data_IF_757238732863
#
_entry.id   IF_757238732863
#
_cell.length_a   1.000
_cell.length_b   1.000
_cell.length_c   1.000
_cell.angle_alpha   90.00
_cell.angle_beta   90.00
_cell.angle_gamma   90.00
#
_symmetry.space_group_name_H-M   'P 1'
#
loop_
_entity.id
_entity.type
_entity.pdbx_description
1 polymer ?
#
# COMPACT_ATOMS: atom_id res chain seq x y z
N UNK A 1 33.30 -2.23 3.15
CA UNK A 1 33.44 -1.49 2.56
C UNK A 1 32.53 -0.13 3.14
N UNK A 2 32.33 0.68 4.02
CA UNK A 2 31.67 1.67 4.26
C UNK A 2 30.53 2.30 2.96
N UNK A 3 29.11 2.36 3.57
CA UNK A 3 28.02 1.93 2.56
C UNK A 3 27.92 0.76 1.82
N UNK A 4 27.77 -0.15 2.48
CA UNK A 4 27.03 -1.29 1.61
C UNK A 4 25.42 -1.45 1.88
N UNK A 5 24.69 -2.21 1.40
CA UNK A 5 23.15 -2.76 1.92
C UNK A 5 23.44 -3.69 3.06
N UNK A 6 22.47 -3.54 3.88
CA UNK A 6 22.54 -4.15 4.77
C UNK A 6 21.77 -5.54 4.58
N UNK A 7 22.35 -6.56 5.30
CA UNK A 7 21.57 -7.92 4.89
C UNK A 7 20.63 -7.73 5.90
N UNK A 8 19.03 -7.57 4.83
CA UNK A 8 17.68 -7.77 5.33
C UNK A 8 17.17 -9.20 5.93
N UNK A 9 16.90 -10.23 4.74
CA UNK A 9 16.50 -11.56 4.68
C UNK A 9 16.99 -13.00 4.02
N UNK A 10 16.97 -13.75 4.53
CA UNK A 10 17.46 -15.24 3.69
C UNK A 10 16.07 -16.13 3.37
N UNK A 11 15.71 -16.32 2.16
CA UNK A 11 15.38 -17.72 2.39
C UNK A 11 15.21 -18.52 1.07
N UNK A 12 14.32 -18.98 0.37
CA UNK A 12 14.87 -20.44 -0.75
C UNK A 12 13.64 -19.84 -1.80
N UNK A 13 14.08 -20.04 -2.96
CA UNK A 13 13.73 -20.41 -3.97
C UNK A 13 13.80 -21.55 -4.83
N UNK A 14 12.92 -22.33 -5.29
CA UNK A 14 13.03 -23.24 -6.28
C UNK A 14 14.23 -24.02 -5.71
N UNK A 15 14.13 -24.08 -4.55
CA UNK A 15 15.57 -25.19 -3.79
C UNK A 15 17.02 -24.69 -3.60
N UNK A 16 16.86 -23.33 -4.26
CA UNK A 16 18.30 -22.65 -4.15
C UNK A 16 17.98 -21.44 -2.85
N UNK A 17 19.34 -20.93 -2.36
CA UNK A 17 19.11 -19.98 -1.30
C UNK A 17 18.85 -18.36 -1.88
N UNK A 18 18.25 -17.60 -1.34
CA UNK A 18 18.46 -16.67 -2.17
C UNK A 18 18.32 -15.16 -0.75
N UNK A 19 19.16 -14.37 -0.87
CA UNK A 19 19.55 -13.85 0.02
C UNK A 19 18.75 -12.10 -0.54
N UNK A 20 18.38 -11.20 0.03
CA UNK A 20 17.96 -9.93 0.06
C UNK A 20 18.85 -8.98 1.12
N UNK A 21 19.25 -7.77 0.76
CA UNK A 21 19.88 -6.72 0.82
C UNK A 21 19.11 -5.65 0.61
N UNK A 22 19.24 -4.50 1.77
CA UNK A 22 18.30 -3.39 1.74
C UNK A 22 17.62 -3.59 1.88
N UNK A 23 16.50 -2.89 3.10
CA UNK A 23 15.12 -2.77 3.82
C UNK A 23 13.93 -2.67 2.83
N UNK A 24 13.52 -3.36 2.65
CA UNK A 24 12.35 -3.15 1.54
C UNK A 24 11.22 -1.71 2.12
N UNK A 25 10.97 -1.70 3.18
CA UNK A 25 10.16 -0.15 3.80
C UNK A 25 11.27 1.14 3.65
N UNK A 26 12.78 0.68 3.88
CA UNK A 26 13.44 2.07 3.66
C UNK A 26 13.99 1.70 2.28
N UNK A 27 13.99 3.10 1.32
CA UNK A 27 14.88 3.25 0.20
C UNK A 27 16.37 3.61 0.43
N UNK A 28 17.46 2.45 0.42
CA UNK A 28 18.87 2.64 0.79
C UNK A 28 19.15 3.59 -0.27
N UNK A 29 20.09 4.05 -0.45
CA UNK A 29 20.74 4.47 -1.95
C UNK A 29 21.26 3.45 -2.95
N UNK A 30 21.50 2.14 -2.29
CA UNK A 30 21.77 1.32 -3.26
C UNK A 30 20.07 0.43 -4.34
N UNK A 31 18.93 0.55 -3.28
CA UNK A 31 17.83 -0.02 -3.81
C UNK A 31 17.69 -1.20 -2.93
N UNK A 32 17.35 -2.15 -3.76
CA UNK A 32 17.31 -3.27 -2.85
C UNK A 32 17.43 -4.77 -4.03
N UNK A 33 18.81 -5.24 -3.25
CA UNK A 33 19.50 -6.34 -3.75
C UNK A 33 18.81 -7.82 -3.24
N UNK A 34 19.05 -8.30 -4.49
CA UNK A 34 18.53 -10.04 -4.69
C UNK A 34 19.66 -10.54 -4.98
N UNK A 35 20.15 -11.53 -4.52
CA UNK A 35 21.29 -12.64 -4.68
C UNK A 35 20.82 -13.98 -4.97
N UNK A 36 20.43 -14.65 -5.53
CA UNK A 36 20.15 -15.44 -6.22
C UNK A 36 21.23 -16.78 -6.07
N UNK A 37 21.58 -17.92 -5.52
CA UNK A 37 22.49 -18.64 -5.30
C UNK A 37 22.24 -20.24 -6.39
N UNK A 38 22.45 -20.36 -7.38
CA UNK A 38 21.89 -21.58 -8.35
C UNK A 38 22.45 -22.83 -7.59
N UNK A 39 21.89 -23.56 -6.75
CA UNK A 39 22.62 -24.57 -6.24
C UNK A 39 21.57 -25.79 -6.63
N UNK A 40 20.87 -25.99 -7.20
CA UNK A 40 20.07 -27.08 -7.78
C UNK A 40 19.96 -26.83 -9.40
N UNK A 41 19.90 -28.09 -9.75
CA UNK A 41 19.46 -28.14 -11.69
C UNK A 41 18.22 -27.13 -11.94
N UNK A 42 17.41 -27.34 -10.89
CA UNK A 42 15.94 -26.76 -11.65
C UNK A 42 16.27 -25.28 -11.36
N UNK A 43 16.92 -24.78 -10.84
CA UNK A 43 17.41 -23.18 -10.81
C UNK A 43 17.79 -23.05 -11.97
N UNK A 44 18.80 -23.65 -12.24
CA UNK A 44 19.55 -22.85 -13.88
C UNK A 44 18.29 -23.81 -14.49
N UNK A 45 17.76 -24.52 -14.99
CA UNK A 45 16.71 -24.69 -15.98
C UNK A 45 15.79 -23.32 -15.71
N UNK A 46 15.28 -23.09 -14.66
CA UNK A 46 14.55 -22.10 -14.79
C UNK A 46 14.98 -21.13 -15.02
N UNK A 47 16.13 -20.47 -14.65
CA UNK A 47 16.98 -19.20 -15.17
C UNK A 47 17.92 -19.31 -16.98
N UNK A 48 17.64 -20.58 -17.35
CA UNK A 48 17.99 -20.86 -18.81
C UNK A 48 16.38 -20.62 -19.85
N UNK A 49 15.57 -21.47 -19.31
CA UNK A 49 14.25 -21.70 -19.95
C UNK A 49 13.20 -20.48 -19.50
N UNK A 50 13.51 -19.95 -18.11
CA UNK A 50 12.04 -19.27 -18.10
C UNK A 50 12.78 -17.77 -17.70
N UNK A 51 13.82 -17.47 -17.63
CA UNK A 51 14.61 -15.74 -17.08
C UNK A 51 13.01 -15.06 -17.15
N UNK A 52 12.40 -14.70 -17.27
CA UNK A 52 11.73 -13.88 -18.08
C UNK A 52 10.31 -13.91 -16.99
N UNK A 53 10.10 -15.20 -16.12
CA UNK A 53 8.73 -15.48 -15.48
C UNK A 53 9.48 -15.13 -14.37
N UNK A 54 10.95 -15.16 -13.99
CA UNK A 54 11.81 -15.12 -12.94
C UNK A 54 11.90 -13.50 -12.72
N UNK A 55 11.95 -12.67 -13.74
CA UNK A 55 12.00 -11.26 -13.69
C UNK A 55 10.55 -10.97 -13.57
N UNK A 56 9.14 -11.61 -13.78
CA UNK A 56 8.06 -10.91 -13.65
C UNK A 56 7.61 -11.35 -12.03
N UNK A 57 8.05 -12.51 -11.54
CA UNK A 57 8.04 -12.64 -9.98
C UNK A 57 9.24 -11.28 -9.03
N UNK A 58 9.73 -10.93 -9.89
CA UNK A 58 10.73 -9.60 -9.33
C UNK A 58 10.12 -8.08 -9.56
N UNK A 59 9.21 -8.37 -11.08
CA UNK A 59 8.16 -7.36 -11.16
C UNK A 59 7.27 -7.25 -10.15
N UNK A 60 6.72 -8.61 -9.73
CA UNK A 60 5.03 -7.84 -8.71
C UNK A 60 5.00 -8.08 -7.77
N UNK A 61 6.52 -8.34 -7.07
CA UNK A 61 7.50 -8.51 -5.73
C UNK A 61 7.70 -6.60 -5.17
N UNK A 62 8.20 -6.05 -6.29
CA UNK A 62 8.41 -4.89 -5.78
C UNK A 62 6.92 -3.67 -6.67
N UNK A 63 6.37 -3.95 -7.20
CA UNK A 63 4.84 -3.39 -7.29
C UNK A 63 4.02 -3.47 -6.17
N UNK A 64 4.30 -4.71 -5.59
CA UNK A 64 3.51 -4.91 -4.17
C UNK A 64 4.01 -4.11 -2.99
N UNK A 65 5.59 -4.28 -2.93
CA UNK A 65 5.95 -3.36 -1.28
C UNK A 65 5.86 -1.95 -1.96
N UNK A 66 5.85 -1.54 -3.27
CA UNK A 66 6.27 -0.20 -3.49
C UNK A 66 4.25 0.49 -2.96
N UNK A 67 3.30 -0.41 -3.49
CA UNK A 67 1.92 0.13 -3.27
C UNK A 67 1.81 -0.03 -1.80
N UNK A 68 2.42 -0.89 -1.08
CA UNK A 68 2.42 -1.09 0.69
C UNK A 68 3.00 0.31 1.31
N UNK A 69 4.04 0.68 1.01
CA UNK A 69 4.84 1.91 1.17
C UNK A 69 3.86 3.36 0.66
N UNK A 70 3.63 2.98 -0.56
CA UNK A 70 2.51 4.31 -0.73
C UNK A 70 1.28 4.57 0.00
N UNK A 71 0.54 2.88 0.53
CA UNK A 71 -0.34 3.09 1.65
C UNK A 71 -0.83 3.49 2.76
N UNK A 72 0.42 3.64 3.20
CA UNK A 72 0.88 3.67 4.73
C UNK A 72 1.21 5.21 4.47
N UNK A 73 1.39 6.12 3.77
CA UNK A 73 1.46 7.03 3.20
C UNK A 73 0.43 7.92 3.48
N UNK A 74 -0.87 7.29 2.15
CA UNK A 74 -2.32 7.68 2.15
C UNK A 74 -3.18 7.35 3.95
N UNK A 75 -3.06 5.97 4.02
CA UNK A 75 -3.52 5.71 5.44
C UNK A 75 -3.09 7.44 6.96
N UNK A 76 -1.99 8.10 6.99
CA UNK A 76 -1.14 8.89 7.66
C UNK A 76 -1.97 10.04 6.59
N UNK A 77 -2.41 10.29 5.72
CA UNK A 77 -2.85 11.60 5.18
C UNK A 77 -4.42 11.86 5.20
N UNK A 78 -4.80 10.38 5.14
CA UNK A 78 -6.29 9.87 5.52
C UNK A 78 -6.65 10.43 6.72
N UNK A 79 -5.71 9.72 7.96
CA UNK A 79 -5.93 9.90 9.65
C UNK A 79 -5.99 11.72 9.57
N UNK A 80 -5.12 12.41 9.07
CA UNK A 80 -5.07 13.64 9.40
C UNK A 80 -6.05 14.36 9.06
N UNK A 81 -6.74 14.03 7.37
CA UNK A 81 -7.50 14.68 6.85
C UNK A 81 -9.07 14.32 8.09
N UNK A 82 -9.23 13.72 8.46
CA UNK A 82 -10.37 12.76 9.26
C UNK A 82 -10.75 13.98 10.98
N UNK A 83 -9.31 13.67 11.30
CA UNK A 83 -8.99 14.10 12.47
C UNK A 83 -9.73 16.00 12.59
N UNK A 84 -9.20 16.04 11.34
CA UNK A 84 -9.31 17.78 10.90
C UNK A 84 -11.08 18.16 10.71
N UNK A 85 -11.55 17.22 9.74
CA UNK A 85 -13.04 17.40 9.65
C UNK A 85 -13.70 17.07 11.16
N UNK A 86 -13.29 16.70 11.78
CA UNK A 86 -13.74 16.10 13.39
C UNK A 86 -13.94 17.38 14.33
N UNK A 87 -12.29 17.95 14.28
CA UNK A 87 -11.99 19.05 14.65
C UNK A 87 -12.76 20.27 14.20
N UNK A 88 -13.21 20.72 12.92
CA UNK A 88 -14.26 21.21 12.32
C UNK A 88 -15.14 21.40 12.30
N UNK A 89 -16.39 20.40 12.61
CA UNK A 89 -17.31 19.98 13.12
C UNK A 89 -17.38 20.19 14.32
N UNK A 90 -16.79 19.81 15.41
CA UNK A 90 -17.01 20.15 16.99
C UNK A 90 -16.59 21.39 16.99
N UNK A 91 -15.99 21.74 16.63
CA UNK A 91 -15.60 23.65 16.77
C UNK A 91 -16.53 24.10 16.25
N UNK A 92 -17.35 24.02 15.16
CA UNK A 92 -18.55 24.30 14.56
C UNK A 92 -19.87 24.43 15.28
N UNK A 93 -20.23 23.34 15.95
CA UNK A 93 -20.98 22.91 17.16
C UNK A 93 -21.13 22.97 18.60
N UNK A 94 -19.83 23.64 19.17
CA UNK A 94 -19.39 24.30 20.21
C UNK A 94 -19.69 25.33 20.12
N UNK A 95 -19.68 26.92 18.51
CA UNK A 95 -19.43 27.77 18.65
C UNK A 95 -21.10 27.95 18.79
N UNK A 96 -22.05 26.72 18.44
CA UNK A 96 -23.47 27.36 18.12
C UNK A 96 -23.59 26.89 19.38
N UNK A 97 -23.46 26.18 20.44
CA UNK A 97 -23.94 25.91 21.94
C UNK A 97 -23.40 26.89 22.67
N UNK A 98 -22.70 27.72 22.43
CA UNK A 98 -22.52 28.63 23.37
C UNK A 98 -23.67 29.10 24.11
N UNK A 99 -23.66 29.45 25.55
CA UNK A 99 -24.87 29.55 26.26
C UNK A 99 -26.38 30.22 26.21
N UNK A 100 -25.39 31.87 25.62
CA UNK A 100 -26.31 32.65 24.93
C UNK A 100 -26.89 31.87 23.55
N UNK A 101 -26.67 31.39 22.54
CA UNK A 101 -27.14 30.73 21.67
C UNK A 101 -28.73 29.78 21.39
N UNK A 102 -28.18 28.98 22.74
CA UNK A 102 -28.61 27.97 22.60
C UNK A 102 -29.94 28.38 23.85
N UNK A 103 -29.68 29.26 24.73
CA UNK A 103 -30.81 30.04 25.30
C UNK A 103 -31.80 30.64 24.32
N UNK A 104 -31.35 31.32 22.99
CA UNK A 104 -32.15 31.89 22.00
C UNK A 104 -32.87 31.24 21.46
N UNK A 105 -32.09 29.57 20.74
CA UNK A 105 -32.79 29.09 19.95
C UNK A 105 -34.78 28.18 21.33
N UNK A 106 -33.74 28.24 22.19
CA UNK A 106 -35.25 27.73 22.99
C UNK A 106 -36.42 28.42 23.31
N UNK A 107 -36.06 30.37 23.42
CA UNK A 107 -36.58 31.16 23.44
C UNK A 107 -37.76 31.42 21.95
N UNK A 108 -36.88 30.69 20.80
CA UNK A 108 -37.84 30.93 19.26
C UNK A 108 -37.18 31.75 18.44
N UNK A 109 -35.97 32.45 19.56
CA UNK A 109 -35.02 34.00 18.92
C UNK A 109 -34.38 33.71 17.75
N UNK A 110 -34.33 32.34 16.95
CA UNK A 110 -33.25 31.95 15.79
C UNK A 110 -31.54 32.24 16.31
N UNK A 111 -31.13 32.56 15.40
CA UNK A 111 -29.69 32.48 15.42
C UNK A 111 -29.10 33.38 14.83
N UNK A 112 -27.94 34.26 15.66
CA UNK A 112 -27.56 35.62 15.05
C UNK A 112 -27.01 36.05 14.03
N UNK A 113 -26.89 36.82 13.32
CA UNK A 113 -26.17 37.17 12.51
C UNK A 113 -25.04 36.52 11.92
N UNK A 114 -23.81 36.90 13.30
CA UNK A 114 -22.76 36.55 13.12
C UNK A 114 -23.03 34.60 13.38
N UNK A 115 -23.49 34.03 13.84
CA UNK A 115 -23.86 32.73 13.73
C UNK A 115 -24.16 32.17 12.43
N UNK A 116 -25.34 32.81 11.78
CA UNK A 116 -25.34 32.53 10.31
C UNK A 116 -24.15 33.00 9.41
N UNK A 117 -23.31 33.65 9.26
CA UNK A 117 -22.28 33.63 8.63
C UNK A 117 -21.17 32.92 9.19
N UNK A 118 -21.33 32.89 10.03
CA UNK A 118 -20.34 31.53 10.33
C UNK A 118 -20.65 30.05 9.44
N UNK A 119 -22.03 29.72 9.90
CA UNK A 119 -22.59 28.53 9.38
C UNK A 119 -21.88 28.74 7.95
N UNK A 120 -22.50 29.85 7.00
CA UNK A 120 -22.61 30.21 5.66
C UNK A 120 -21.03 29.63 4.99
N UNK A 121 -20.32 30.16 5.81
CA UNK A 121 -18.47 29.78 5.60
C UNK A 121 -18.59 28.28 5.41
N UNK A 122 -18.81 27.72 6.96
CA UNK A 122 -18.13 26.48 7.09
C UNK A 122 -19.29 25.51 5.64
N UNK A 123 -20.62 26.18 5.19
CA UNK A 123 -20.96 25.36 4.24
C UNK A 123 -20.23 25.30 3.17
N UNK A 124 -19.56 26.02 2.70
CA UNK A 124 -18.50 26.53 1.78
C UNK A 124 -17.04 25.87 1.99
N UNK A 125 -16.72 25.73 3.01
CA UNK A 125 -15.58 25.45 2.97
C UNK A 125 -15.32 24.08 3.48
N UNK A 126 -16.43 23.15 3.94
CA UNK A 126 -16.64 21.74 4.17
C UNK A 126 -16.53 21.02 3.28
N UNK A 127 -17.77 21.21 1.86
CA UNK A 127 -17.38 20.22 0.92
C UNK A 127 -16.21 19.79 0.15
N UNK A 128 -14.96 20.45 -0.12
CA UNK A 128 -13.77 20.40 -0.39
C UNK A 128 -12.92 19.70 0.14
N UNK A 129 -12.80 19.50 1.73
CA UNK A 129 -12.69 18.81 2.36
C UNK A 129 -12.96 17.53 2.48
N UNK A 130 -14.65 16.97 2.49
CA UNK A 130 -15.07 15.65 2.08
C UNK A 130 -14.69 15.44 0.89
N UNK A 131 -14.64 15.91 -0.31
CA UNK A 131 -14.50 15.48 -1.68
C UNK A 131 -12.80 15.53 -1.30
N UNK A 132 -11.58 15.66 -0.76
CA UNK A 132 -10.77 15.56 -0.64
C UNK A 132 -10.37 14.06 0.27
N UNK A 133 -10.82 14.13 1.22
CA UNK A 133 -11.31 12.74 1.87
C UNK A 133 -11.56 12.22 0.88
N UNK A 134 -12.78 11.54 0.63
CA UNK A 134 -13.13 10.76 -0.23
C UNK A 134 -12.03 10.02 -0.87
N UNK A 135 -11.23 11.25 -1.85
CA UNK A 135 -10.48 11.06 -2.78
C UNK A 135 -9.21 10.31 -2.17
N UNK A 136 -8.81 10.92 -0.63
CA UNK A 136 -7.69 9.85 -0.20
C UNK A 136 -8.35 8.66 0.37
N UNK A 137 -9.39 7.94 0.97
CA UNK A 137 -9.72 7.00 0.55
C UNK A 137 -9.88 6.51 -0.55
N UNK A 138 -10.22 6.31 -1.97
CA UNK A 138 -10.17 5.92 -2.86
C UNK A 138 -8.58 5.59 -3.65
N UNK A 139 -8.16 6.13 -3.43
CA UNK A 139 -6.55 6.33 -3.77
C UNK A 139 -5.92 5.29 -2.94
N UNK A 140 -5.99 4.86 -1.64
CA UNK A 140 -5.80 3.82 -0.80
C UNK A 140 -6.22 2.73 -0.97
N UNK A 141 -7.28 2.53 -1.31
CA UNK A 141 -8.56 1.55 -1.91
C UNK A 141 -7.48 0.82 -3.65
N UNK A 142 -7.12 1.74 -4.37
CA UNK A 142 -6.52 1.48 -5.77
C UNK A 142 -4.90 0.65 -5.26
N UNK A 143 -4.36 1.37 -3.73
CA UNK A 143 -2.99 0.46 -3.50
C UNK A 143 -3.60 -0.77 -3.15
N UNK A 144 -4.42 -1.19 -2.08
CA UNK A 144 -4.88 -2.49 -1.73
C UNK A 144 -5.24 -3.31 -3.08
N UNK A 145 -5.95 -2.78 -3.54
CA UNK A 145 -6.13 -3.91 -5.04
C UNK A 145 -5.15 -3.82 -6.11
N UNK A 146 -4.13 -2.75 -5.84
CA UNK A 146 -3.04 -3.13 -6.75
C UNK A 146 -2.06 -4.12 -6.06
N UNK A 147 -1.81 -4.40 -4.29
CA UNK A 147 -1.15 -5.15 -3.61
C UNK A 147 -1.64 -6.74 -3.91
N UNK A 148 -3.16 -6.72 -3.99
CA UNK A 148 -3.99 -8.03 -3.96
C UNK A 148 -3.73 -8.21 -5.71
N UNK A 149 -3.59 -8.05 -6.42
CA UNK A 149 -3.71 -8.19 -8.39
C UNK A 149 -1.77 -8.89 -8.16
N UNK A 150 -1.18 -7.81 -7.34
CA UNK A 150 0.17 -8.13 -7.84
C UNK A 150 0.78 -9.41 -7.06
N UNK A 151 0.23 -9.49 -5.64
CA UNK A 151 0.05 -10.66 -5.25
C UNK A 151 0.18 -12.15 -5.79
N UNK A 152 -1.10 -11.98 -6.36
CA UNK A 152 -2.25 -12.84 -6.94
C UNK A 152 -1.49 -13.32 -7.93
N UNK A 153 -0.64 -12.48 -9.26
CA UNK A 153 0.20 -12.64 -10.26
C UNK A 153 1.24 -13.21 -9.53
N UNK A 154 1.96 -13.25 -8.87
CA UNK A 154 3.40 -13.51 -7.89
C UNK A 154 2.77 -15.09 -7.78
N UNK A 155 1.70 -15.60 -6.83
CA UNK A 155 1.41 -16.26 -6.90
C UNK A 155 1.06 -17.87 -7.87
N UNK A 156 -0.13 -17.24 -8.98
CA UNK A 156 0.10 -17.85 -10.32
C UNK A 156 1.39 -17.95 -11.11
N UNK A 157 2.02 -17.56 -11.08
CA UNK A 157 3.41 -17.37 -11.48
C UNK A 157 4.43 -18.61 -10.81
N UNK A 158 4.16 -18.33 -9.65
CA UNK A 158 5.25 -19.58 -8.77
C UNK A 158 4.53 -21.13 -9.27
N UNK A 159 3.20 -20.94 -9.27
CA UNK A 159 2.14 -22.33 -9.49
C UNK A 159 2.46 -22.68 -11.28
N UNK A 160 2.84 -21.70 -11.90
CA UNK A 160 3.14 -21.92 -13.53
C UNK A 160 4.64 -22.48 -13.85
N UNK A 161 5.67 -21.87 -12.66
CA UNK A 161 7.02 -22.22 -12.51
C UNK A 161 7.11 -24.43 -12.07
N UNK A 162 6.25 -23.94 -10.69
CA UNK A 162 6.13 -25.45 -10.34
C UNK A 162 5.91 -26.46 -10.80
N UNK A 163 4.85 -26.21 -11.56
CA UNK A 163 3.95 -27.39 -12.30
C UNK A 163 4.91 -27.70 -13.44
N UNK A 164 5.30 -26.84 -14.63
CA UNK A 164 6.40 -27.23 -15.70
C UNK A 164 7.68 -27.68 -14.84
N UNK A 165 8.54 -27.33 -14.21
CA UNK A 165 9.49 -28.01 -13.55
C UNK A 165 9.12 -29.77 -12.91
N UNK A 166 8.06 -29.60 -12.42
CA UNK A 166 7.28 -30.87 -12.11
C UNK A 166 6.74 -32.23 -13.67
N UNK A 167 6.44 -31.28 -14.21
CA UNK A 167 6.09 -32.32 -16.07
C UNK A 167 7.26 -32.82 -16.42
N UNK A 168 8.26 -31.75 -16.37
CA UNK A 168 9.67 -31.74 -17.07
C UNK A 168 10.42 -32.71 -16.21
N UNK A 169 10.75 -32.87 -14.92
CA UNK A 169 10.74 -34.05 -14.22
C UNK A 169 10.20 -35.84 -14.54
N UNK A 170 9.11 -35.55 -14.08
CA UNK A 170 8.07 -36.98 -14.69
C UNK A 170 8.62 -37.15 -16.21
N UNK A 171 8.55 -36.50 -16.94
CA UNK A 171 9.37 -36.90 -18.59
C UNK A 171 10.69 -37.36 -18.63
N UNK A 172 11.60 -36.79 -18.55
CA UNK A 172 12.93 -37.61 -17.84
C UNK A 172 12.92 -38.68 -17.08
N UNK A 173 12.57 -38.79 -16.29
CA UNK A 173 12.16 -40.30 -15.36
C UNK A 173 11.49 -41.18 -16.11
N UNK A 174 10.74 -41.06 -16.95
CA UNK A 174 10.46 -42.27 -17.86
C UNK A 174 11.30 -42.45 -19.14
N UNK A 175 12.00 -41.92 -19.93
CA UNK A 175 13.15 -42.00 -21.18
C UNK A 175 14.05 -42.69 -20.86
N UNK A 176 14.44 -42.75 -19.14
CA UNK A 176 15.81 -43.33 -18.96
C UNK A 176 15.45 -44.74 -18.46
#
# INVERSE_FOLDING_TARGET
GEDLPEFYHQGELFGSPILEYGHPNYPDKFGQILIWFFNSQTTSDIWDLRYSDFLDLCLYRNKTIRADHESRAYYSAIRKEYEQIERDIDNTFQYLQHDEAHQRQLKGGGLKQEELQYLKRKTIEMPPRAVKYARLLMELEIRQNTIAINAQNYQDKLNQISLDIKSRKIYNDRDG
#
